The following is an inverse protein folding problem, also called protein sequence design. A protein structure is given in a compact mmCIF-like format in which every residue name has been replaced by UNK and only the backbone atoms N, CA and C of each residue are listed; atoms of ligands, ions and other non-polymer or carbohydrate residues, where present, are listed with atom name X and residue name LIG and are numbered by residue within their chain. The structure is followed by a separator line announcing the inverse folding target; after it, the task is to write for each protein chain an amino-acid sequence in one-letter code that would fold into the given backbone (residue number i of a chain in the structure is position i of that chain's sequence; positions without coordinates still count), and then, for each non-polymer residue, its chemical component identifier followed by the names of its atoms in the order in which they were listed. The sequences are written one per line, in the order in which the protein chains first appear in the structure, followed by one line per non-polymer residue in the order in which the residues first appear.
data_IF_149417128801
#
_entry.id   IF_149417128801
#
_cell.length_a   1.000
_cell.length_b   1.000
_cell.length_c   1.000
_cell.angle_alpha   90.00
_cell.angle_beta   90.00
_cell.angle_gamma   90.00
#
_symmetry.space_group_name_H-M   'P 1'
#
loop_
_entity.id
_entity.type
_entity.pdbx_description
1 polymer ?
#
# COMPACT_ATOMS: atom_id res chain seq x y z
N UNK A 1 -22.57 64.37 29.09
CA UNK A 1 -21.28 63.81 28.49
C UNK A 1 -21.44 62.16 28.53
N UNK A 2 -21.96 61.56 27.63
CA UNK A 2 -22.12 60.42 27.54
C UNK A 2 -20.65 59.70 27.03
N UNK A 3 -19.90 58.42 27.27
CA UNK A 3 -19.25 58.02 26.80
C UNK A 3 -19.50 56.48 26.19
N UNK A 4 -19.68 56.74 24.96
CA UNK A 4 -19.91 55.18 24.16
C UNK A 4 -18.59 54.37 24.49
N UNK A 5 -19.03 53.46 25.12
CA UNK A 5 -18.14 52.36 24.62
C UNK A 5 -18.90 51.37 23.54
N UNK A 6 -17.57 51.71 22.41
CA UNK A 6 -17.83 50.78 21.33
C UNK A 6 -16.49 49.48 21.78
N UNK A 7 -17.15 48.00 22.10
CA UNK A 7 -16.66 47.13 22.23
C UNK A 7 -16.31 46.34 21.25
N UNK A 8 -15.31 46.13 20.49
CA UNK A 8 -15.24 45.83 19.38
C UNK A 8 -14.79 44.28 19.21
N UNK A 9 -15.87 43.39 19.64
CA UNK A 9 -15.63 42.28 18.84
C UNK A 9 -14.74 41.93 17.86
N UNK A 10 -13.76 41.58 18.17
CA UNK A 10 -13.09 40.60 17.25
C UNK A 10 -13.38 39.12 17.54
N UNK A 11 -15.01 38.88 16.40
CA UNK A 11 -14.95 37.45 16.31
C UNK A 11 -14.34 36.76 15.51
N UNK A 12 -13.00 36.38 16.27
CA UNK A 12 -12.60 35.40 15.60
C UNK A 12 -12.94 34.64 14.87
N UNK A 13 -12.84 34.64 13.49
CA UNK A 13 -13.60 33.82 12.52
C UNK A 13 -12.92 31.93 12.67
N UNK A 14 -12.92 31.61 13.66
CA UNK A 14 -12.53 30.35 13.79
C UNK A 14 -13.12 29.60 13.37
N UNK A 15 -12.49 29.22 11.91
CA UNK A 15 -12.92 28.70 10.75
C UNK A 15 -13.14 27.32 10.82
N UNK A 16 -14.42 26.88 11.28
CA UNK A 16 -15.27 25.37 11.81
C UNK A 16 -14.55 24.77 10.70
N UNK A 17 -14.36 23.82 10.78
CA UNK A 17 -13.68 22.71 10.40
C UNK A 17 -14.23 21.64 9.57
N UNK A 18 -14.50 21.49 8.33
CA UNK A 18 -15.79 20.47 7.90
C UNK A 18 -14.69 19.21 6.86
N UNK A 19 -15.64 18.76 6.90
CA UNK A 19 -15.54 17.42 5.58
C UNK A 19 -14.77 18.16 4.36
N UNK A 20 -15.53 19.22 4.25
CA UNK A 20 -15.01 20.03 2.78
C UNK A 20 -14.49 20.94 3.12
N UNK A 21 -13.45 21.41 4.22
CA UNK A 21 -13.38 22.88 4.35
C UNK A 21 -12.11 22.99 5.19
N UNK A 22 -10.98 23.66 5.21
CA UNK A 22 -9.96 23.61 6.22
C UNK A 22 -8.65 23.05 5.16
N UNK A 23 -7.34 23.16 6.20
CA UNK A 23 -5.91 22.81 5.65
C UNK A 23 -5.88 21.34 6.79
N UNK A 24 -5.25 20.62 5.96
CA UNK A 24 -4.90 19.33 7.40
C UNK A 24 -3.64 18.79 6.56
N UNK A 25 -3.01 17.50 6.91
CA UNK A 25 -1.75 16.80 6.70
C UNK A 25 -2.09 15.39 6.51
N UNK A 26 -2.15 14.12 5.36
CA UNK A 26 -2.44 12.74 5.63
C UNK A 26 -0.58 12.59 5.16
N UNK A 27 -0.41 11.58 6.04
CA UNK A 27 0.61 10.82 5.63
C UNK A 27 0.36 9.91 5.13
N UNK A 28 0.70 9.39 3.85
CA UNK A 28 0.17 8.08 2.79
C UNK A 28 1.78 7.66 2.81
N UNK A 29 1.26 5.99 2.68
CA UNK A 29 2.38 5.59 2.30
C UNK A 29 3.00 4.60 1.14
N UNK A 30 4.46 5.24 1.33
CA UNK A 30 5.69 5.54 0.19
C UNK A 30 4.92 4.43 -0.86
N UNK A 31 4.38 3.07 -0.95
CA UNK A 31 4.66 2.07 -2.02
C UNK A 31 3.03 2.81 -2.90
N UNK A 32 1.99 3.38 -2.30
CA UNK A 32 1.08 3.88 -3.15
C UNK A 32 0.55 5.50 -3.20
N UNK A 33 1.79 6.04 -2.55
CA UNK A 33 1.66 7.60 -2.52
C UNK A 33 1.45 8.34 -3.90
N UNK A 34 2.05 7.30 -5.10
CA UNK A 34 1.83 8.03 -6.58
C UNK A 34 0.79 8.05 -6.87
N UNK A 35 0.00 6.92 -6.49
CA UNK A 35 -1.50 6.73 -7.42
C UNK A 35 -2.15 7.87 -6.66
N UNK A 36 -2.35 7.87 -5.11
CA UNK A 36 -2.82 8.89 -4.21
C UNK A 36 -2.81 10.39 -5.14
N UNK A 37 -1.00 10.90 -4.65
CA UNK A 37 -0.54 12.51 -5.67
C UNK A 37 -1.48 12.30 -7.08
N UNK A 38 -1.33 11.61 -7.83
CA UNK A 38 -2.26 11.87 -8.84
C UNK A 38 -3.43 12.13 -9.32
N UNK A 39 -3.82 11.36 -7.82
CA UNK A 39 -5.51 11.74 -8.00
C UNK A 39 -6.16 12.88 -6.93
N UNK A 40 -4.96 13.81 -6.74
CA UNK A 40 -5.25 14.90 -5.91
C UNK A 40 -5.36 15.87 -6.64
N UNK A 41 -5.70 16.38 -8.06
CA UNK A 41 -5.87 17.27 -8.42
C UNK A 41 -7.03 17.42 -9.11
N UNK A 42 -8.32 15.56 -8.75
CA UNK A 42 -9.44 15.35 -9.18
C UNK A 42 -10.60 15.98 -7.33
N UNK A 43 -9.78 15.75 -6.51
CA UNK A 43 -9.88 16.48 -5.41
C UNK A 43 -9.92 17.47 -5.01
N UNK A 44 -8.88 18.54 -5.42
CA UNK A 44 -8.78 19.82 -5.49
C UNK A 44 -9.50 20.80 -6.40
N UNK A 45 -9.97 20.25 -7.43
CA UNK A 45 -11.27 20.50 -8.07
C UNK A 45 -12.32 20.47 -7.87
N UNK A 46 -12.83 19.49 -6.82
CA UNK A 46 -13.87 18.91 -6.16
C UNK A 46 -14.16 19.97 -4.82
N UNK A 47 -13.27 20.07 -4.14
CA UNK A 47 -13.38 21.16 -2.77
C UNK A 47 -11.80 21.95 -2.99
N UNK A 48 -12.50 22.98 -3.58
CA UNK A 48 -11.62 24.25 -3.45
C UNK A 48 -11.05 24.76 -1.94
N UNK A 49 -12.21 24.89 -1.38
CA UNK A 49 -11.73 25.12 -0.07
C UNK A 49 -11.19 23.64 0.67
N UNK A 50 -10.63 22.84 0.70
CA UNK A 50 -10.05 22.31 1.26
C UNK A 50 -8.56 21.38 0.94
N UNK A 51 -7.69 22.06 1.87
CA UNK A 51 -6.31 21.73 1.84
C UNK A 51 -5.92 20.53 2.05
N UNK A 52 -5.88 19.91 1.55
CA UNK A 52 -4.81 18.38 2.21
C UNK A 52 -3.32 18.33 1.13
N UNK A 53 -2.59 17.87 2.37
CA UNK A 53 -1.04 18.02 2.12
C UNK A 53 -1.17 16.46 2.33
N UNK A 54 -0.25 16.05 0.99
CA UNK A 54 0.12 14.53 1.18
C UNK A 54 1.79 14.72 1.51
N UNK A 55 1.63 13.46 2.45
CA UNK A 55 3.08 13.22 2.51
C UNK A 55 3.49 11.68 2.80
N UNK A 56 4.59 11.63 1.83
CA UNK A 56 5.13 10.24 1.43
C UNK A 56 6.12 9.80 2.49
N UNK A 57 5.16 8.50 3.39
CA UNK A 57 6.48 7.89 4.31
C UNK A 57 6.29 5.95 4.40
N UNK A 58 7.07 5.68 5.09
CA UNK A 58 6.56 4.64 5.13
C UNK A 58 5.77 4.14 6.03
N UNK A 59 4.90 2.73 5.96
CA UNK A 59 3.62 2.22 6.42
C UNK A 59 4.56 2.09 8.31
N UNK A 60 5.34 1.60 8.08
CA UNK A 60 5.65 1.47 10.17
C UNK A 60 5.53 2.67 10.61
N UNK A 61 6.40 3.90 10.37
CA UNK A 61 6.60 5.14 10.41
C UNK A 61 5.20 6.16 10.67
N UNK A 62 4.46 6.02 9.36
CA UNK A 62 3.10 6.69 9.65
C UNK A 62 2.13 5.87 10.83
N UNK A 63 2.31 5.00 10.90
CA UNK A 63 1.29 4.32 11.83
C UNK A 63 1.73 4.39 13.39
N UNK A 64 3.31 4.26 13.61
CA UNK A 64 4.11 5.46 15.10
C UNK A 64 3.27 6.75 15.13
N UNK A 65 3.64 7.36 13.74
CA UNK A 65 2.77 9.09 13.93
C UNK A 65 1.79 9.12 14.15
N UNK A 66 0.89 8.20 13.84
CA UNK A 66 -1.13 8.26 14.39
C UNK A 66 -0.85 7.63 15.56
N UNK A 67 0.04 7.00 16.06
CA UNK A 67 0.01 6.11 17.41
C UNK A 67 0.37 7.63 18.51
N UNK A 68 1.23 7.81 18.54
CA UNK A 68 2.08 9.34 18.74
C UNK A 68 1.29 10.29 18.86
N UNK A 69 0.13 10.47 18.04
CA UNK A 69 -0.37 12.48 18.25
C UNK A 69 -0.07 12.89 17.34
N UNK A 70 0.79 12.79 16.53
CA UNK A 70 1.98 13.51 15.53
C UNK A 70 0.97 14.13 14.61
N UNK A 71 0.21 12.81 13.64
CA UNK A 71 -1.09 13.10 12.62
C UNK A 71 -1.92 12.62 13.15
N UNK A 72 -3.36 13.45 12.80
CA UNK A 72 -4.81 13.11 13.00
C UNK A 72 -4.84 11.65 11.53
N UNK A 73 -4.33 11.61 10.77
CA UNK A 73 -4.74 10.86 9.47
C UNK A 73 -3.36 9.93 8.94
N UNK A 74 -3.65 8.46 8.42
CA UNK A 74 -2.40 8.27 7.73
C UNK A 74 -3.35 7.04 6.49
N UNK A 75 -2.61 7.03 5.49
CA UNK A 75 -3.04 6.08 4.24
C UNK A 75 -1.95 4.89 4.43
N UNK A 76 -2.32 3.42 4.66
CA UNK A 76 -1.26 2.45 4.49
C UNK A 76 -2.45 1.16 3.55
N UNK A 77 -1.53 0.76 2.68
CA UNK A 77 -1.53 -0.60 1.86
C UNK A 77 -1.46 -1.89 3.12
N UNK A 78 -2.38 -2.28 4.15
CA UNK A 78 -2.20 -2.96 4.70
C UNK A 78 -2.91 -2.61 6.71
N UNK A 79 -3.40 -3.82 6.71
CA UNK A 79 -3.51 -4.03 8.00
C UNK A 79 -2.98 -3.44 9.02
N UNK A 80 -3.53 -3.50 10.76
CA UNK A 80 -2.45 -3.46 12.02
C UNK A 80 -1.58 -4.91 12.05
N UNK A 81 -0.50 -4.52 12.14
CA UNK A 81 0.90 -5.51 12.36
C UNK A 81 0.18 -5.86 14.18
N UNK A 82 0.64 -7.29 14.54
CA UNK A 82 0.10 -7.97 15.52
C UNK A 82 0.60 -6.94 16.56
N UNK A 83 1.64 -6.68 16.83
CA UNK A 83 1.89 -5.55 18.35
C UNK A 83 1.19 -4.32 18.02
N UNK A 84 0.88 -3.61 16.70
CA UNK A 84 0.25 -2.54 16.76
C UNK A 84 -1.63 -2.52 17.10
N UNK A 85 -2.23 -4.05 16.81
CA UNK A 85 -3.14 -4.14 17.20
C UNK A 85 -2.97 -4.39 18.94
N UNK A 86 -2.31 -5.33 19.31
CA UNK A 86 -2.01 -5.34 20.97
C UNK A 86 -2.12 -4.39 21.66
N UNK A 87 -1.03 -3.25 21.21
CA UNK A 87 -0.81 -1.64 21.72
C UNK A 87 -2.32 -0.99 22.02
N UNK A 88 -3.24 -0.93 20.50
CA UNK A 88 -4.61 -0.53 20.68
C UNK A 88 -5.40 -1.37 21.66
N UNK A 89 -5.12 -2.40 21.65
CA UNK A 89 -6.14 -3.09 22.98
C UNK A 89 -5.69 -2.76 24.20
N UNK A 90 -4.50 -2.77 24.89
CA UNK A 90 -4.15 -2.09 26.04
C UNK A 90 -4.06 -0.87 26.36
N UNK A 91 -3.97 0.00 25.26
CA UNK A 91 -4.34 0.89 25.40
C UNK A 91 -6.21 1.84 25.72
N UNK A 92 -6.46 1.44 24.63
CA UNK A 92 -8.06 1.46 24.88
C UNK A 92 -7.92 2.30 23.26
N UNK A 93 -7.39 2.73 22.51
CA UNK A 93 -7.20 3.78 21.70
C UNK A 93 -7.93 2.99 20.23
N UNK A 94 -8.63 3.42 19.49
CA UNK A 94 -9.67 2.77 18.40
C UNK A 94 -9.48 4.19 17.75
N UNK A 95 -9.25 3.99 16.31
CA UNK A 95 -8.83 4.28 15.10
C UNK A 95 -10.30 4.26 14.16
N UNK A 96 -11.17 5.37 13.65
CA UNK A 96 -11.58 5.02 12.38
C UNK A 96 -10.96 4.41 11.09
N UNK A 97 -11.49 3.49 10.68
CA UNK A 97 -10.77 2.64 9.29
C UNK A 97 -11.98 3.28 8.27
N UNK A 98 -11.76 3.68 6.99
CA UNK A 98 -11.92 4.16 5.90
C UNK A 98 -11.51 2.69 5.02
N UNK A 99 -11.68 1.94 4.24
CA UNK A 99 -11.35 1.08 3.55
C UNK A 99 -11.52 1.85 1.71
N UNK A 100 -10.18 2.12 1.33
CA UNK A 100 -10.13 3.26 -0.12
C UNK A 100 -10.42 1.99 -1.00
N UNK A 101 -9.60 1.48 -1.13
CA UNK A 101 -9.41 0.26 -2.25
C UNK A 101 -8.79 -1.30 -2.08
N UNK A 102 -8.17 -2.07 -3.18
CA UNK A 102 -7.76 -3.04 -2.79
C UNK A 102 -6.16 -3.18 -3.90
N UNK A 103 -5.29 -3.47 -3.64
CA UNK A 103 -4.08 -3.76 -4.50
C UNK A 103 -4.15 -5.29 -4.59
N UNK A 104 -3.07 -5.81 -5.03
CA UNK A 104 -2.28 -6.97 -5.41
C UNK A 104 -0.77 -6.70 -4.85
N UNK A 105 -0.38 -7.97 -4.09
CA UNK A 105 1.12 -7.91 -4.10
C UNK A 105 1.46 -8.75 -5.05
N UNK A 106 2.41 -8.86 -5.53
CA UNK A 106 2.95 -9.19 -7.15
C UNK A 106 4.52 -9.61 -7.12
N UNK A 107 4.58 -10.59 -7.24
CA UNK A 107 6.25 -10.88 -7.81
C UNK A 107 6.60 -10.52 -9.10
N UNK A 108 7.39 -10.02 -9.22
CA UNK A 108 7.78 -9.10 -10.87
C UNK A 108 8.93 -9.20 -10.95
N UNK A 109 8.93 -9.15 -12.40
CA UNK A 109 10.74 -9.70 -13.31
C UNK A 109 10.79 -8.92 -14.27
N UNK A 110 11.56 -8.48 -15.42
CA UNK A 110 12.05 -8.36 -16.19
C UNK A 110 10.80 -8.61 -17.32
N UNK A 111 10.52 -7.82 -18.33
CA UNK A 111 9.90 -8.56 -19.48
C UNK A 111 10.49 -9.73 -19.99
N UNK A 112 11.43 -9.63 -20.09
CA UNK A 112 12.26 -10.57 -21.48
C UNK A 112 12.69 -11.83 -20.25
N UNK A 113 12.25 -11.47 -19.18
CA UNK A 113 12.62 -12.41 -17.83
C UNK A 113 12.16 -14.09 -18.51
N UNK A 114 13.01 -15.18 -18.42
CA UNK A 114 12.35 -16.55 -18.72
C UNK A 114 11.79 -16.99 -18.02
N UNK A 115 10.70 -16.45 -16.81
CA UNK A 115 9.97 -16.93 -16.06
C UNK A 115 8.37 -16.23 -16.13
N UNK A 116 7.80 -16.97 -16.75
CA UNK A 116 6.11 -16.51 -16.67
C UNK A 116 5.11 -16.80 -15.44
N UNK A 117 5.75 -18.41 -15.01
CA UNK A 117 4.42 -18.66 -14.35
C UNK A 117 5.69 -19.09 -13.00
N UNK A 118 5.15 -19.27 -12.31
CA UNK A 118 4.94 -20.12 -10.76
C UNK A 118 3.51 -20.88 -10.30
N UNK A 119 3.89 -21.81 -9.36
CA UNK A 119 3.16 -22.57 -8.90
C UNK A 119 3.08 -21.73 -7.36
N UNK A 120 2.04 -22.10 -6.56
CA UNK A 120 2.45 -21.74 -5.13
C UNK A 120 3.22 -22.25 -4.26
N UNK A 121 3.28 -23.85 -4.60
CA UNK A 121 4.11 -24.91 -3.84
C UNK A 121 5.52 -23.98 -4.31
N UNK A 122 6.02 -23.78 -5.60
CA UNK A 122 7.27 -23.60 -6.14
C UNK A 122 7.58 -22.64 -5.57
N UNK A 123 6.40 -21.53 -5.42
CA UNK A 123 7.06 -19.86 -4.92
C UNK A 123 7.50 -20.51 -3.42
N UNK A 124 6.35 -20.90 -2.49
CA UNK A 124 6.93 -21.03 -1.50
C UNK A 124 8.18 -21.78 -0.71
N UNK A 125 8.66 -22.87 -1.58
CA UNK A 125 9.46 -23.57 -1.27
C UNK A 125 11.03 -22.96 -1.87
N UNK A 126 10.94 -22.29 -2.89
CA UNK A 126 11.52 -21.03 -3.28
C UNK A 126 11.95 -19.91 -2.52
N UNK A 127 10.69 -19.28 -2.05
CA UNK A 127 10.89 -18.58 -0.51
C UNK A 127 11.93 -19.08 0.29
N UNK A 128 10.98 -20.30 1.09
CA UNK A 128 12.11 -21.11 2.07
C UNK A 128 13.53 -21.69 1.52
N UNK A 129 14.07 -21.79 0.57
CA UNK A 129 15.12 -22.22 -0.10
C UNK A 129 15.34 -23.41 0.09
N UNK A 130 14.22 -24.04 -0.04
CA UNK A 130 14.31 -25.30 -0.73
C UNK A 130 14.11 -26.23 -1.88
N UNK A 131 13.79 -25.50 -2.93
CA UNK A 131 14.44 -25.27 -4.04
C UNK A 131 15.42 -24.23 -4.59
N UNK A 132 15.90 -24.91 -5.97
CA UNK A 132 16.26 -23.88 -6.93
C UNK A 132 15.17 -23.65 -8.21
N UNK A 133 14.87 -22.27 -8.52
CA UNK A 133 14.24 -22.19 -9.69
C UNK A 133 14.76 -22.50 -10.80
N UNK A 134 16.34 -22.67 -11.17
CA UNK A 134 17.31 -22.72 -12.25
C UNK A 134 16.98 -24.22 -12.27
N UNK A 135 16.75 -25.64 -11.38
CA UNK A 135 16.44 -26.46 -11.82
C UNK A 135 15.08 -26.98 -12.69
N UNK A 136 14.16 -25.70 -12.03
CA UNK A 136 13.07 -25.86 -13.34
C UNK A 136 12.98 -25.35 -14.23
N UNK A 137 13.93 -23.83 -14.50
CA UNK A 137 13.72 -23.35 -15.61
C UNK A 137 15.20 -23.48 -16.57
N UNK A 138 15.09 -24.39 -17.29
CA UNK A 138 16.70 -24.40 -17.86
C UNK A 138 17.51 -23.16 -18.64
N UNK A 139 16.48 -22.32 -18.80
CA UNK A 139 17.08 -21.02 -19.54
C UNK A 139 17.28 -20.18 -18.27
N UNK A 140 17.40 -20.79 -16.85
CA UNK A 140 18.08 -19.38 -16.17
C UNK A 140 19.49 -19.54 -16.31
N UNK A 141 20.20 -18.87 -16.05
CA UNK A 141 21.75 -18.93 -16.49
C UNK A 141 22.44 -19.33 -14.63
N UNK A 142 21.06 -18.12 -13.96
CA UNK A 142 21.74 -18.30 -12.68
C UNK A 142 20.38 -18.38 -11.62
N UNK A 143 20.45 -18.68 -10.27
CA UNK A 143 19.42 -18.54 -9.22
C UNK A 143 18.50 -17.23 -8.89
N UNK A 144 17.95 -16.79 -9.30
CA UNK A 144 17.31 -15.63 -8.80
C UNK A 144 17.08 -15.35 -7.65
N UNK A 145 17.60 -13.98 -7.25
CA UNK A 145 17.53 -13.54 -5.80
C UNK A 145 16.30 -12.91 -5.81
N UNK A 146 15.39 -12.92 -4.51
CA UNK A 146 14.46 -12.29 -4.08
C UNK A 146 14.23 -10.86 -3.40
N UNK A 147 14.23 -10.01 -4.07
CA UNK A 147 14.35 -8.64 -3.62
C UNK A 147 13.16 -8.05 -3.22
N UNK A 148 12.91 -7.89 -1.73
CA UNK A 148 11.54 -7.14 -1.27
C UNK A 148 11.80 -5.82 -0.69
N UNK A 149 11.17 -5.16 -0.28
CA UNK A 149 11.13 -3.47 0.14
C UNK A 149 11.68 -4.07 1.59
N UNK A 150 12.33 -3.06 2.93
CA UNK A 150 12.87 -2.95 3.72
C UNK A 150 11.65 -3.23 5.09
N UNK A 151 11.84 -3.36 5.81
CA UNK A 151 11.05 -3.82 7.25
C UNK A 151 10.08 -2.75 7.70
N UNK A 152 10.52 -1.78 7.30
CA UNK A 152 9.22 -0.34 7.18
C UNK A 152 7.99 -0.29 6.53
N UNK A 153 8.57 -0.99 5.23
CA UNK A 153 7.19 -1.04 4.18
C UNK A 153 6.09 -1.99 4.30
N UNK A 154 5.15 -1.33 3.92
CA UNK A 154 3.92 -2.25 3.85
C UNK A 154 3.75 -3.87 2.93
N UNK A 155 4.81 -3.51 1.90
CA UNK A 155 5.25 -4.61 1.06
C UNK A 155 5.81 -5.84 2.05
N UNK A 156 6.53 -5.23 2.86
CA UNK A 156 7.26 -6.12 3.74
C UNK A 156 6.21 -6.80 4.74
N UNK A 157 6.01 -5.70 4.95
CA UNK A 157 4.64 -6.30 6.14
C UNK A 157 3.87 -7.58 5.40
N UNK A 158 3.14 -6.96 4.15
CA UNK A 158 2.13 -7.93 3.48
C UNK A 158 2.52 -9.46 3.29
N UNK A 159 3.99 -8.92 2.86
CA UNK A 159 5.01 -10.61 2.10
C UNK A 159 5.08 -11.65 3.48
N UNK A 160 5.01 -11.13 4.66
CA UNK A 160 5.72 -11.76 6.06
C UNK A 160 3.95 -12.52 6.26
N UNK A 161 3.17 -11.77 6.18
CA UNK A 161 1.78 -12.13 6.01
C UNK A 161 1.13 -13.36 5.15
N UNK A 162 1.98 -13.19 3.98
CA UNK A 162 1.63 -14.30 3.36
C UNK A 162 2.25 -15.37 3.12
N UNK A 163 3.78 -15.33 3.61
CA UNK A 163 4.65 -16.17 3.79
C UNK A 163 5.37 -15.51 4.90
N UNK A 164 5.38 -16.69 6.09
CA UNK A 164 6.02 -16.74 7.11
C UNK A 164 7.61 -17.16 7.35
N UNK A 165 7.99 -18.03 6.36
CA UNK A 165 9.00 -18.35 5.96
C UNK A 165 10.13 -17.12 5.31
N UNK A 166 9.46 -16.24 5.13
CA UNK A 166 10.54 -15.10 5.05
C UNK A 166 10.94 -14.26 6.44
N UNK A 167 10.75 -14.35 7.39
CA UNK A 167 11.18 -14.01 8.48
C UNK A 167 12.16 -15.01 8.84
N UNK A 168 12.48 -15.87 8.45
CA UNK A 168 13.79 -16.84 8.15
C UNK A 168 14.83 -16.53 7.29
N UNK A 169 16.25 -16.06 7.32
CA UNK A 169 17.03 -15.73 6.86
C UNK A 169 17.47 -16.94 5.71
N UNK A 170 16.47 -16.98 4.03
CA UNK A 170 16.86 -17.68 3.18
C UNK A 170 17.86 -17.03 2.54
N UNK A 171 19.32 -17.57 2.24
CA UNK A 171 20.07 -17.34 1.46
C UNK A 171 19.62 -16.28 -0.06
N UNK A 172 18.74 -16.93 -0.32
CA UNK A 172 17.77 -16.65 -1.62
C UNK A 172 17.51 -15.09 -1.34
N UNK A 173 17.19 -14.64 -0.54
CA UNK A 173 16.12 -13.39 0.13
C UNK A 173 17.29 -11.96 -0.02
N UNK A 174 17.05 -11.19 -0.12
CA UNK A 174 17.65 -9.67 -0.20
C UNK A 174 16.99 -8.65 0.38
N UNK A 175 16.66 -7.73 1.28
CA UNK A 175 16.00 -7.02 1.73
C UNK A 175 16.62 -5.78 1.14
N UNK A 176 15.79 -4.61 0.40
CA UNK A 176 16.23 -3.00 0.25
C UNK A 176 15.88 -2.09 0.82
N UNK A 177 16.70 -1.57 2.16
CA UNK A 177 15.70 -0.17 2.66
C UNK A 177 15.87 0.86 2.13
N UNK A 178 15.74 1.27 0.88
CA UNK A 178 16.54 2.61 0.47
C UNK A 178 15.20 2.87 -0.66
N UNK A 179 14.81 2.28 -1.30
CA UNK A 179 13.56 2.29 -2.40
C UNK A 179 13.38 1.17 -3.18
N UNK A 180 11.50 1.42 -3.81
CA UNK A 180 11.43 0.37 -5.00
C UNK A 180 12.09 0.53 -5.98
N UNK A 181 12.37 2.16 -6.87
CA UNK A 181 12.99 1.97 -7.70
C UNK A 181 14.59 1.21 -8.51
N UNK A 182 15.12 1.24 -6.69
CA UNK A 182 16.46 0.60 -6.52
C UNK A 182 16.16 -1.07 -6.76
N UNK A 183 14.84 -1.61 -6.08
CA UNK A 183 14.57 -2.94 -6.66
C UNK A 183 14.21 -2.92 -8.25
N UNK A 184 13.58 -1.88 -8.74
CA UNK A 184 13.30 -2.36 -10.13
C UNK A 184 14.63 -2.23 -10.94
N UNK A 185 15.43 -1.57 -10.69
CA UNK A 185 16.78 -1.29 -11.53
C UNK A 185 17.32 -2.74 -11.38
N UNK A 186 17.67 -3.75 -10.26
CA UNK A 186 18.28 -4.62 -10.09
C UNK A 186 16.88 -5.23 -10.90
N UNK A 187 16.17 -5.54 -10.58
CA UNK A 187 15.43 -6.67 -11.46
C UNK A 187 15.61 -6.86 -12.83
N UNK A 188 15.92 -5.47 -13.61
CA UNK A 188 15.78 -4.62 -15.15
C UNK A 188 16.91 -5.66 -15.46
N UNK A 189 17.81 -6.37 -14.41
CA UNK A 189 19.15 -7.02 -14.77
C UNK A 189 19.35 -8.17 -15.38
N UNK A 190 18.01 -8.28 -14.92
CA UNK A 190 17.87 -9.89 -15.26
C UNK A 190 17.98 -10.80 -14.54
N UNK A 191 18.37 -10.83 -12.99
CA UNK A 191 19.32 -11.66 -12.02
C UNK A 191 17.98 -11.66 -10.92
N UNK A 192 17.01 -11.17 -10.74
CA UNK A 192 16.17 -10.99 -9.90
C UNK A 192 14.88 -10.72 -9.80
N UNK A 193 13.92 -11.64 -8.68
CA UNK A 193 12.95 -11.45 -9.30
C UNK A 193 12.32 -10.38 -7.89
N UNK A 194 11.61 -9.09 -7.99
CA UNK A 194 10.93 -8.22 -7.28
C UNK A 194 9.52 -7.96 -6.65
N UNK A 195 9.39 -8.26 -5.31
CA UNK A 195 8.22 -8.13 -4.59
C UNK A 195 7.56 -5.93 -4.38
N UNK A 196 6.48 -6.51 -4.95
CA UNK A 196 5.80 -4.77 -4.67
C UNK A 196 4.57 -5.01 -5.18
N UNK A 197 3.40 -3.87 -5.64
CA UNK A 197 2.57 -3.50 -5.79
C UNK A 197 2.27 -3.86 -6.85
N UNK A 198 0.81 -4.67 -7.73
CA UNK A 198 0.12 -4.20 -9.12
C UNK A 198 -0.06 -2.93 -9.56
N UNK A 199 -0.78 -1.82 -9.31
CA UNK A 199 -0.47 -0.93 -9.11
C UNK A 199 0.71 -0.03 -9.75
N UNK A 200 2.03 -0.17 -9.49
CA UNK A 200 3.22 -0.10 -9.03
C UNK A 200 3.90 -0.63 -10.52
N UNK A 201 3.55 -2.55 -10.71
CA UNK A 201 4.35 -2.95 -11.69
C UNK A 201 3.63 -2.66 -13.07
N UNK A 202 2.27 -2.64 -13.02
CA UNK A 202 2.08 -2.73 -14.27
C UNK A 202 1.88 -1.41 -15.30
N UNK A 203 2.51 0.23 -14.42
CA UNK A 203 3.03 1.06 -15.13
C UNK A 203 4.23 1.33 -15.96
N UNK A 204 4.72 0.49 -15.72
CA UNK A 204 6.46 0.20 -16.24
C UNK A 204 6.17 -0.98 -17.30
N UNK A 205 6.07 -1.10 -18.63
CA UNK A 205 6.24 -1.36 -19.62
C UNK A 205 7.52 -2.70 -19.81
N UNK A 206 8.48 -2.14 -18.98
CA UNK A 206 9.93 -2.69 -19.18
C UNK A 206 9.62 -4.15 -17.72
N UNK A 207 8.49 -4.03 -17.08
CA UNK A 207 8.27 -5.32 -15.91
C UNK A 207 7.17 -6.08 -16.49
N UNK A 208 7.28 -7.39 -15.80
CA UNK A 208 6.21 -8.38 -15.86
C UNK A 208 5.52 -8.60 -14.51
N UNK A 209 4.41 -8.81 -13.92
CA UNK A 209 4.14 -10.05 -12.81
C UNK A 209 4.15 -11.50 -13.29
N UNK A 210 4.71 -11.89 -12.28
CA UNK A 210 4.62 -13.58 -12.71
C UNK A 210 2.99 -13.90 -12.12
N UNK A 211 2.22 -14.58 -13.36
CA UNK A 211 1.38 -15.47 -12.98
C UNK A 211 1.48 -16.79 -11.93
N UNK A 212 0.36 -16.45 -10.61
CA UNK A 212 0.82 -17.78 -9.39
C UNK A 212 -0.49 -18.46 -10.02
N UNK A 213 -0.33 -20.01 -9.80
CA UNK A 213 -1.13 -20.98 -9.85
C UNK A 213 -1.07 -21.35 -8.39
N UNK A 214 -2.44 -21.46 -8.05
CA UNK A 214 -2.67 -21.92 -6.24
C UNK A 214 -4.16 -22.58 -6.21
N UNK A 215 -4.22 -23.13 -5.22
CA UNK A 215 -5.12 -24.22 -4.98
C UNK A 215 -6.24 -23.09 -3.99
N UNK A 216 -7.48 -22.70 -4.12
CA UNK A 216 -8.87 -21.52 -3.48
C UNK A 216 -9.16 -22.44 -2.03
N UNK A 217 -9.81 -21.54 -1.23
CA UNK A 217 -10.27 -22.23 -0.10
C UNK A 217 -11.55 -23.20 -0.49
N UNK A 218 -11.51 -23.39 -1.50
CA UNK A 218 -12.70 -24.65 -1.98
C UNK A 218 -11.97 -25.94 -2.07
N UNK A 219 -10.84 -25.89 -2.68
CA UNK A 219 -10.16 -27.06 -2.95
C UNK A 219 -9.69 -27.40 -4.30
N UNK A 220 -10.29 -26.05 -4.92
CA UNK A 220 -10.52 -26.47 -6.50
C UNK A 220 -8.68 -25.49 -6.98
N UNK A 221 -8.39 -25.85 -7.69
CA UNK A 221 -6.77 -25.63 -8.67
C UNK A 221 -7.23 -24.63 -9.18
N UNK A 222 -6.38 -23.39 -9.55
CA UNK A 222 -7.05 -21.98 -9.76
C UNK A 222 -5.41 -21.94 -10.46
N UNK A 223 -4.97 -22.43 -12.13
CA UNK A 223 -4.17 -21.89 -12.89
C UNK A 223 -3.81 -20.56 -12.81
N UNK A 224 -2.18 -20.68 -13.41
CA UNK A 224 -1.60 -19.48 -13.03
C UNK A 224 -2.55 -18.44 -14.62
N UNK A 225 -3.01 -17.10 -13.77
CA UNK A 225 -3.56 -16.05 -14.41
C UNK A 225 -2.60 -14.94 -14.66
N UNK A 226 -3.06 -14.26 -16.02
CA UNK A 226 -2.71 -12.74 -15.53
C UNK A 226 -3.17 -11.93 -14.60
N UNK A 227 -2.22 -11.00 -13.65
CA UNK A 227 -2.43 -10.66 -12.73
C UNK A 227 -3.36 -9.63 -12.76
N UNK A 228 -4.53 -8.85 -12.65
CA UNK A 228 -5.55 -7.91 -13.02
C UNK A 228 -6.18 -7.63 -11.63
N UNK A 229 -6.16 -6.10 -12.03
CA UNK A 229 -7.03 -5.57 -10.83
C UNK A 229 -8.28 -5.76 -10.74
N UNK A 230 -9.34 -6.54 -11.73
CA UNK A 230 -10.42 -7.22 -11.71
C UNK A 230 -10.69 -8.20 -10.37
N UNK A 231 -9.60 -9.44 -11.08
CA UNK A 231 -9.00 -10.26 -9.95
C UNK A 231 -9.38 -10.33 -8.75
N UNK A 232 -8.52 -9.05 -7.86
CA UNK A 232 -8.26 -8.58 -6.99
C UNK A 232 -9.50 -8.24 -6.01
N UNK A 233 -10.05 -7.45 -7.30
CA UNK A 233 -11.82 -7.00 -6.73
C UNK A 233 -12.75 -7.87 -6.38
N UNK A 234 -12.36 -9.21 -7.07
CA UNK A 234 -13.31 -9.96 -6.84
C UNK A 234 -12.59 -11.24 -6.27
N UNK A 235 -11.33 -10.79 -5.44
CA UNK A 235 -10.87 -11.91 -4.28
C UNK A 235 -10.55 -13.06 -4.75
N UNK A 236 -10.18 -13.39 -6.52
CA UNK A 236 -9.40 -14.27 -6.89
C UNK A 236 -8.24 -14.51 -7.10
N UNK A 237 -7.41 -13.24 -6.65
CA UNK A 237 -6.10 -13.41 -6.78
C UNK A 237 -5.62 -13.40 -4.96
N UNK A 238 -4.53 -14.48 -4.46
CA UNK A 238 -4.76 -14.86 -3.76
C UNK A 238 -3.42 -13.57 -2.46
N UNK A 239 -3.19 -12.91 -3.17
CA UNK A 239 -2.27 -12.22 -2.43
C UNK A 239 -3.00 -10.32 -2.78
N UNK A 240 -4.01 -10.67 -2.92
CA UNK A 240 -4.93 -8.97 -2.49
C UNK A 240 -4.86 -8.36 -1.26
N UNK A 241 -4.27 -7.14 -1.28
CA UNK A 241 -3.97 -6.44 0.13
C UNK A 241 -5.21 -5.22 0.31
N UNK A 242 -5.62 -4.66 1.30
CA UNK A 242 -6.57 -3.29 1.64
C UNK A 242 -5.41 -2.17 1.34
N UNK A 243 -6.31 -0.96 0.94
CA UNK A 243 -5.51 0.34 1.15
C UNK A 243 -6.96 1.10 2.33
N UNK A 244 -5.66 1.33 3.43
CA UNK A 244 -6.56 1.64 4.75
C UNK A 244 -6.41 3.29 4.81
N UNK A 245 -7.66 3.94 4.89
CA UNK A 245 -7.55 5.40 5.71
C UNK A 245 -7.54 4.78 7.25
N UNK A 246 -6.35 5.20 8.09
CA UNK A 246 -6.81 5.01 9.68
C UNK A 246 -7.03 6.71 9.96
N UNK A 247 -7.76 6.94 10.76
CA UNK A 247 -8.11 8.33 11.44
C UNK A 247 -8.28 8.06 12.77
N UNK A 248 -7.92 9.29 13.36
CA UNK A 248 -7.41 9.15 15.27
C UNK A 248 -8.78 9.74 15.17
N UNK A 249 -9.41 10.75 14.56
CA UNK A 249 -11.44 11.37 14.84
C UNK A 249 -12.20 10.28 14.34
N UNK A 250 -13.28 10.15 15.17
CA UNK A 250 -14.42 9.47 14.98
C UNK A 250 -15.21 10.45 14.41
N UNK A 251 -15.07 11.85 14.41
CA UNK A 251 -16.06 12.67 13.73
C UNK A 251 -15.90 13.21 12.43
N UNK A 252 -16.86 13.29 11.43
CA UNK A 252 -17.15 14.33 9.76
C UNK A 252 -15.97 15.34 10.03
N UNK A 253 -15.11 15.29 10.04
CA UNK A 253 -14.06 16.45 9.50
C UNK A 253 -13.27 16.54 8.44
N UNK A 254 -12.50 17.24 7.95
CA UNK A 254 -11.41 17.02 6.80
C UNK A 254 -10.85 15.61 6.20
N UNK A 255 -10.41 15.04 7.21
CA UNK A 255 -9.26 14.06 7.03
C UNK A 255 -10.67 12.72 6.63
N UNK A 256 -11.46 12.89 7.17
CA UNK A 256 -12.63 11.58 6.87
C UNK A 256 -13.49 12.15 5.60
N UNK A 257 -13.44 13.47 5.38
CA UNK A 257 -14.18 14.01 4.01
C UNK A 257 -13.09 13.37 2.99
N UNK A 258 -11.98 13.96 3.30
CA UNK A 258 -10.78 12.93 2.04
C UNK A 258 -10.77 11.85 1.98
N UNK A 259 -10.79 10.96 2.85
CA UNK A 259 -10.90 9.17 2.94
C UNK A 259 -11.99 9.01 2.17
N UNK A 260 -12.77 9.45 2.61
CA UNK A 260 -14.98 9.22 1.74
C UNK A 260 -14.33 9.04 0.15
N UNK A 261 -14.06 10.65 -0.10
CA UNK A 261 -14.12 10.85 -1.55
C UNK A 261 -13.13 10.18 -2.22
N UNK A 262 -12.25 9.90 -1.74
CA UNK A 262 -11.00 8.79 -2.19
C UNK A 262 -11.79 7.33 -2.65
N UNK A 263 -12.49 7.10 -1.51
CA UNK A 263 -13.14 5.34 -1.59
C UNK A 263 -14.75 5.42 -2.45
N UNK A 264 -15.21 7.12 -2.82
CA UNK A 264 -16.57 6.75 -3.45
C UNK A 264 -16.51 7.27 -4.69
N UNK A 265 -15.36 8.53 -5.03
CA UNK A 265 -15.36 9.16 -6.55
C UNK A 265 -15.17 8.02 -7.51
N UNK A 266 -16.01 8.02 -8.86
CA UNK A 266 -15.63 6.90 -9.60
C UNK A 266 -14.32 7.52 -10.38
N UNK A 267 -14.07 8.35 -10.86
CA UNK A 267 -12.87 9.17 -11.44
C UNK A 267 -11.24 9.23 -10.08
N UNK A 268 -11.32 8.95 -9.43
CA UNK A 268 -10.52 8.77 -8.16
C UNK A 268 -10.22 7.12 -8.42
N UNK A 269 -11.77 6.18 -8.31
CA UNK A 269 -11.20 5.13 -7.96
C UNK A 269 -10.48 4.40 -9.36
N UNK A 270 -11.31 5.05 -10.80
CA UNK A 270 -9.98 4.73 -11.69
C UNK A 270 -8.50 5.00 -11.81
N UNK A 271 -8.38 6.68 -11.06
CA UNK A 271 -6.82 6.82 -11.26
C UNK A 271 -5.96 5.84 -10.22
N UNK A 272 -6.73 5.36 -9.31
CA UNK A 272 -5.98 4.05 -7.76
C UNK A 272 -5.88 2.77 -8.69
N UNK A 273 -6.67 3.05 -9.79
CA UNK A 273 -6.73 1.44 -10.58
C UNK A 273 -5.79 1.52 -11.54
N UNK A 274 -5.79 1.95 -12.29
CA UNK A 274 -4.50 2.57 -13.73
C UNK A 274 -3.23 2.92 -13.06
#
# INVERSE_FOLDING_TARGET
MLISCETNDKQSDSTIESPLRGSDSVYCDESIYTCFNNAMPIYKKAFPDAHITLFSKNARSSMAELFSEKTKSIIVARNYLPDEDSLLKQSGISFQKIHIANDGLVFFVSKDYPIDTLNMNQLTDYISGKIRLSMYFQKISAEPILLIPGAQSSEYSNAISFFSQLSHSAKNIATFIDSRDSIVLEVLKGKSIGLGYLSYVQKNPLLKSLRIGYIDSTGKRIPPQIVHQGFIIQKKYPFGIPIIAYLKEKRQNLPWGFATFMEKDPNIQKVLLD
#
